data_IF_801102687729
#
_entry.id   IF_801102687729
#
_cell.length_a   1.000
_cell.length_b   1.000
_cell.length_c   1.000
_cell.angle_alpha   90.00
_cell.angle_beta   90.00
_cell.angle_gamma   90.00
#
_symmetry.space_group_name_H-M   'P 1'
#
loop_
_entity.id
_entity.type
_entity.pdbx_description
1 polymer ?
#
# COMPACT_ATOMS: atom_id res chain seq x y z
N UNK A 1 -9.95 37.58 -4.93
CA UNK A 1 -9.19 36.19 -5.12
C UNK A 1 -9.39 35.23 -4.34
N UNK A 2 -10.05 34.44 -3.59
CA UNK A 2 -10.50 33.94 -2.82
C UNK A 2 -10.97 32.74 -4.07
N UNK A 3 -11.35 32.67 -4.80
CA UNK A 3 -11.93 31.30 -5.79
C UNK A 3 -10.66 31.33 -6.74
N UNK A 4 -9.70 31.82 -7.01
CA UNK A 4 -8.57 30.98 -7.34
C UNK A 4 -8.04 29.57 -7.13
N UNK A 5 -8.01 29.47 -5.35
CA UNK A 5 -7.12 28.45 -4.29
C UNK A 5 -8.17 26.93 -4.70
N UNK A 6 -9.58 26.91 -4.94
CA UNK A 6 -10.52 25.98 -4.70
C UNK A 6 -9.89 25.08 -5.95
N UNK A 7 -9.88 25.04 -7.56
CA UNK A 7 -9.62 24.82 -8.39
C UNK A 7 -7.99 23.77 -8.61
N UNK A 8 -7.13 24.55 -7.66
CA UNK A 8 -6.00 23.67 -7.12
C UNK A 8 -6.03 22.59 -6.60
N UNK A 9 -7.16 22.13 -5.56
CA UNK A 9 -7.48 20.73 -5.01
C UNK A 9 -7.74 19.56 -5.52
N UNK A 10 -8.10 19.78 -7.04
CA UNK A 10 -8.75 18.61 -7.66
C UNK A 10 -8.09 17.92 -7.58
N UNK A 11 -6.55 17.98 -7.94
CA UNK A 11 -5.81 16.95 -8.32
C UNK A 11 -4.89 15.90 -7.10
N UNK A 12 -4.91 16.03 -6.30
CA UNK A 12 -4.63 15.62 -5.10
C UNK A 12 -4.34 14.11 -5.33
N UNK A 13 -5.73 13.44 -5.35
CA UNK A 13 -5.85 11.79 -4.72
C UNK A 13 -5.05 11.23 -5.99
N UNK A 14 -5.03 11.02 -7.28
CA UNK A 14 -4.21 10.42 -8.13
C UNK A 14 -3.08 11.00 -8.59
N UNK A 15 -2.79 12.23 -8.15
CA UNK A 15 -1.64 12.92 -8.66
C UNK A 15 -1.28 13.16 -10.35
N UNK A 16 0.02 13.20 -10.80
CA UNK A 16 0.19 13.18 -11.79
C UNK A 16 0.59 11.77 -12.49
N UNK A 17 0.26 10.81 -11.78
CA UNK A 17 0.28 9.00 -12.37
C UNK A 17 -0.98 8.72 -12.66
N UNK A 18 -2.08 9.62 -12.68
CA UNK A 18 -3.65 9.13 -12.94
C UNK A 18 -3.49 8.53 -14.83
N UNK A 19 -2.47 8.71 -15.51
CA UNK A 19 -2.37 7.67 -16.85
C UNK A 19 -2.14 6.39 -16.16
N UNK A 20 -1.41 5.95 -15.51
CA UNK A 20 -0.79 4.72 -14.81
C UNK A 20 -1.88 4.34 -14.31
N UNK A 21 -3.13 4.70 -13.31
CA UNK A 21 -4.23 4.19 -12.73
C UNK A 21 -5.21 4.06 -14.29
N UNK A 22 -5.36 4.64 -14.76
CA UNK A 22 -6.16 4.38 -16.57
C UNK A 22 -5.47 2.65 -16.78
N UNK A 23 -4.44 2.90 -17.39
CA UNK A 23 -3.93 1.83 -17.59
C UNK A 23 -3.96 0.50 -17.27
N UNK A 24 -3.54 0.23 -15.81
CA UNK A 24 -3.65 -0.40 -14.60
C UNK A 24 -5.09 -0.89 -14.02
N UNK A 25 -6.13 -0.60 -14.96
CA UNK A 25 -7.28 -0.69 -15.03
C UNK A 25 -8.51 -0.18 -13.64
N UNK A 26 -7.50 1.13 -12.98
CA UNK A 26 -8.11 2.06 -11.83
C UNK A 26 -9.02 3.27 -12.63
N UNK A 27 -8.96 3.07 -13.64
CA UNK A 27 -9.91 4.38 -14.36
C UNK A 27 -11.51 4.17 -14.25
N UNK A 28 -11.82 5.47 -14.23
CA UNK A 28 -13.26 5.39 -14.18
C UNK A 28 -14.57 5.25 -15.27
N UNK A 29 -13.69 5.05 -16.28
CA UNK A 29 -14.46 5.32 -17.61
C UNK A 29 -15.61 3.49 -17.68
N UNK A 30 -16.65 3.81 -18.25
CA UNK A 30 -17.71 2.89 -18.56
C UNK A 30 -17.74 2.58 -19.54
N UNK A 31 -16.75 3.14 -20.29
CA UNK A 31 -16.58 2.89 -22.12
C UNK A 31 -16.52 1.55 -22.12
N UNK A 32 -17.40 0.55 -23.53
CA UNK A 32 -17.21 -1.01 -23.42
C UNK A 32 -15.86 -0.80 -23.75
N UNK A 33 -14.71 -0.24 -24.52
CA UNK A 33 -13.83 -0.22 -24.90
C UNK A 33 -12.44 -0.69 -23.51
N UNK A 34 -13.02 0.12 -22.02
CA UNK A 34 -12.22 -0.01 -21.39
C UNK A 34 -12.76 -1.23 -20.52
N UNK A 35 -13.48 -2.02 -20.72
CA UNK A 35 -14.23 -2.77 -20.29
C UNK A 35 -13.36 -4.16 -20.62
N UNK A 36 -13.46 -4.00 -22.07
CA UNK A 36 -13.23 -5.03 -23.32
C UNK A 36 -11.30 -5.12 -22.79
N UNK A 37 -10.93 -3.74 -22.57
CA UNK A 37 -8.96 -3.53 -22.50
C UNK A 37 -8.71 -4.57 -20.91
N UNK A 38 -9.76 -3.94 -19.65
CA UNK A 38 -9.79 -4.94 -18.55
C UNK A 38 -9.90 -6.71 -18.29
N UNK A 39 -10.72 -6.72 -19.60
CA UNK A 39 -10.93 -8.40 -19.66
C UNK A 39 -9.56 -8.95 -20.94
N UNK A 40 -8.96 -8.21 -21.43
CA UNK A 40 -7.58 -8.37 -21.96
C UNK A 40 -6.70 -8.77 -21.04
N UNK A 41 -6.38 -7.67 -20.23
CA UNK A 41 -5.21 -7.45 -18.72
C UNK A 41 -5.39 -9.17 -17.80
N UNK A 42 -6.82 -9.07 -17.43
CA UNK A 42 -6.97 -10.10 -16.84
C UNK A 42 -7.15 -11.42 -17.53
N UNK A 43 -7.27 -11.72 -18.79
CA UNK A 43 -6.64 -12.80 -19.50
C UNK A 43 -5.31 -12.77 -19.82
N UNK A 44 -4.91 -11.83 -19.91
CA UNK A 44 -3.11 -11.82 -19.96
C UNK A 44 -2.31 -11.95 -18.69
N UNK A 45 -3.14 -11.45 -17.52
CA UNK A 45 -2.58 -12.18 -16.39
C UNK A 45 -2.69 -14.17 -15.90
N UNK A 46 -3.86 -13.97 -16.26
CA UNK A 46 -4.19 -15.50 -15.81
C UNK A 46 -3.00 -16.54 -17.02
N UNK A 47 -2.93 -15.65 -18.30
CA UNK A 47 -2.31 -16.83 -19.43
C UNK A 47 -0.57 -16.67 -18.57
N UNK A 48 -0.11 -15.46 -17.89
CA UNK A 48 1.19 -15.20 -17.89
C UNK A 48 1.24 -16.42 -16.41
N UNK A 49 0.37 -16.60 -15.61
CA UNK A 49 0.45 -17.44 -14.18
C UNK A 49 -0.11 -19.00 -14.52
N UNK A 50 -0.58 -19.01 -15.78
CA UNK A 50 -0.90 -20.45 -16.49
C UNK A 50 0.68 -20.85 -17.19
N UNK A 51 1.17 -19.94 -17.71
CA UNK A 51 2.47 -20.58 -18.00
C UNK A 51 3.77 -20.60 -16.76
N UNK A 52 3.52 -19.90 -15.81
CA UNK A 52 4.27 -19.99 -14.91
C UNK A 52 4.33 -20.60 -13.64
N UNK A 53 3.18 -21.42 -14.01
CA UNK A 53 2.70 -22.55 -13.02
C UNK A 53 3.18 -24.05 -14.22
N UNK A 54 3.03 -24.05 -15.67
CA UNK A 54 3.54 -25.10 -15.65
C UNK A 54 5.12 -24.75 -16.40
N UNK A 55 5.43 -23.56 -16.27
CA UNK A 55 6.93 -23.56 -16.12
C UNK A 55 7.48 -24.14 -14.76
N UNK A 56 7.00 -23.83 -13.22
CA UNK A 56 7.37 -24.30 -12.31
C UNK A 56 7.70 -25.82 -12.14
N UNK A 57 6.29 -26.79 -13.12
CA UNK A 57 5.84 -28.20 -12.68
C UNK A 57 6.94 -28.65 -13.87
N UNK A 58 7.72 -28.01 -14.94
CA UNK A 58 8.48 -28.35 -15.98
C UNK A 58 9.65 -28.52 -15.52
N UNK A 59 9.73 -27.15 -14.85
CA UNK A 59 11.63 -27.41 -13.90
C UNK A 59 11.55 -27.97 -12.90
N UNK A 60 10.54 -28.82 -12.15
CA UNK A 60 10.41 -28.97 -11.03
C UNK A 60 11.37 -30.37 -10.18
N UNK A 61 12.45 -30.86 -11.27
CA UNK A 61 13.92 -31.41 -11.03
C UNK A 61 14.62 -30.58 -10.60
N UNK A 62 15.07 -29.31 -10.86
CA UNK A 62 15.62 -28.01 -10.95
C UNK A 62 14.53 -26.90 -9.70
N UNK A 63 14.80 -27.13 -8.62
CA UNK A 63 14.65 -26.20 -7.04
C UNK A 63 14.48 -24.96 -7.82
N UNK A 64 15.98 -24.21 -7.81
CA UNK A 64 16.06 -23.07 -8.15
C UNK A 64 15.37 -22.66 -8.65
N UNK A 65 15.27 -22.99 -10.44
CA UNK A 65 14.09 -22.41 -11.34
C UNK A 65 12.74 -23.07 -10.87
N UNK A 66 12.81 -23.75 -10.28
CA UNK A 66 11.07 -24.14 -10.38
C UNK A 66 10.47 -22.91 -9.08
N UNK A 67 11.15 -22.68 -7.74
CA UNK A 67 10.95 -21.47 -6.94
C UNK A 67 10.80 -20.18 -8.01
N UNK A 68 11.77 -19.57 -8.87
CA UNK A 68 11.86 -18.85 -9.64
C UNK A 68 10.33 -18.39 -10.49
N UNK A 69 10.54 -19.28 -11.34
CA UNK A 69 8.93 -19.51 -11.68
C UNK A 69 7.81 -19.99 -10.88
N UNK A 70 7.57 -20.06 -9.63
CA UNK A 70 6.92 -19.81 -8.56
C UNK A 70 6.74 -18.43 -8.44
N UNK A 71 8.04 -17.62 -8.12
CA UNK A 71 7.77 -16.71 -7.83
C UNK A 71 7.16 -15.25 -8.24
N UNK A 72 7.33 -15.70 -10.19
CA UNK A 72 6.44 -15.08 -11.01
C UNK A 72 4.92 -15.77 -11.26
N UNK A 73 4.56 -16.60 -10.85
CA UNK A 73 3.21 -17.16 -10.76
C UNK A 73 2.52 -16.08 -9.41
N UNK A 74 3.07 -16.03 -8.09
CA UNK A 74 2.65 -15.63 -6.93
C UNK A 74 3.03 -13.92 -7.53
N UNK A 75 3.67 -13.30 -8.48
CA UNK A 75 3.68 -11.96 -8.73
C UNK A 75 2.16 -11.85 -9.65
N UNK A 76 1.83 -12.87 -10.99
CA UNK A 76 1.17 -12.91 -12.04
C UNK A 76 -0.57 -12.64 -10.86
N UNK A 77 -0.63 -13.81 -9.66
CA UNK A 77 -1.26 -13.87 -8.61
C UNK A 77 -2.02 -12.52 -8.28
N UNK A 78 -0.83 -11.77 -7.31
CA UNK A 78 -0.67 -10.61 -7.26
C UNK A 78 -1.24 -9.25 -8.25
N UNK A 79 -0.90 -9.40 -9.38
CA UNK A 79 -1.49 -9.00 -9.87
C UNK A 79 -3.16 -8.76 -10.74
N UNK A 80 -3.18 -10.39 -10.40
CA UNK A 80 -5.08 -10.86 -10.60
C UNK A 80 -5.86 -9.70 -9.46
N UNK A 81 -5.05 -10.48 -8.38
CA UNK A 81 -5.60 -9.60 -7.08
C UNK A 81 -5.94 -7.74 -6.81
N UNK A 82 -5.10 -7.69 -7.27
CA UNK A 82 -4.76 -5.81 -7.68
C UNK A 82 -6.36 -5.37 -8.32
N UNK A 83 -6.04 -6.12 -9.77
CA UNK A 83 -7.65 -5.60 -10.34
C UNK A 83 -8.80 -6.37 -9.76
N UNK A 84 -8.90 -7.58 -9.47
CA UNK A 84 -9.89 -8.01 -8.54
C UNK A 84 -10.41 -7.37 -7.47
N UNK A 85 -9.56 -6.95 -6.40
CA UNK A 85 -9.53 -5.54 -5.60
C UNK A 85 -10.40 -4.43 -5.76
N UNK A 86 -9.70 -3.82 -7.10
CA UNK A 86 -10.48 -2.34 -7.65
C UNK A 86 -11.75 -2.59 -8.34
N UNK A 87 -12.37 -4.04 -8.72
CA UNK A 87 -13.48 -3.83 -9.42
C UNK A 87 -14.78 -4.03 -8.31
N UNK A 88 -13.96 -5.21 -7.32
CA UNK A 88 -14.88 -5.41 -6.27
C UNK A 88 -15.32 -3.91 -5.12
N UNK A 89 -14.05 -3.46 -5.04
CA UNK A 89 -13.91 -2.41 -4.29
C UNK A 89 -14.36 -0.96 -4.56
N UNK A 90 -14.97 -1.10 -5.89
CA UNK A 90 -14.66 0.60 -6.48
C UNK A 90 -15.30 1.29 -6.19
N UNK A 91 -16.59 1.02 -6.03
CA UNK A 91 -18.02 2.09 -4.81
C UNK A 91 -16.93 2.62 -4.03
N UNK A 92 -16.29 1.99 -3.20
CA UNK A 92 -16.12 2.29 -2.05
C UNK A 92 -14.58 3.84 -2.04
N UNK A 93 -13.91 3.39 -3.08
CA UNK A 93 -12.72 3.85 -3.11
C UNK A 93 -13.30 5.33 -3.44
N UNK A 94 -13.93 5.42 -4.68
CA UNK A 94 -15.16 6.27 -5.52
C UNK A 94 -15.45 7.00 -4.19
N UNK A 95 -16.29 6.77 -3.33
CA UNK A 95 -17.11 7.53 -2.36
C UNK A 95 -16.04 8.00 -1.16
N UNK A 96 -15.07 7.33 -0.93
CA UNK A 96 -13.72 8.41 -0.41
C UNK A 96 -12.73 8.94 -1.10
N UNK A 97 -12.59 8.84 -2.10
CA UNK A 97 -11.62 9.96 -2.96
C UNK A 97 -12.85 10.90 -3.08
N UNK A 98 -14.56 11.33 -3.16
CA UNK A 98 -15.08 12.06 -2.96
C UNK A 98 -15.24 12.64 -1.56
N UNK A 99 -14.71 12.31 -0.90
CA UNK A 99 -14.59 12.91 0.37
C UNK A 99 -13.61 13.58 0.72
N UNK A 100 -12.06 12.57 0.04
CA UNK A 100 -10.61 13.41 0.32
C UNK A 100 -11.02 14.89 -0.61
N UNK A 101 -11.24 14.63 -1.89
CA UNK A 101 -11.61 15.90 -2.74
C UNK A 101 -12.11 17.15 -2.14
N UNK A 102 -13.73 16.79 -1.33
CA UNK A 102 -14.42 17.70 -1.03
C UNK A 102 -13.72 18.42 0.17
N UNK A 103 -12.67 17.68 0.49
CA UNK A 103 -12.27 17.86 2.20
C UNK A 103 -13.28 17.50 3.02
N UNK A 104 -12.90 17.36 4.51
CA UNK A 104 -13.55 16.42 5.32
C UNK A 104 -14.25 17.56 6.32
N UNK A 105 -13.61 17.93 7.51
CA UNK A 105 -14.52 19.11 8.01
C UNK A 105 -13.76 20.44 8.41
N UNK A 106 -14.45 21.30 7.70
CA UNK A 106 -13.79 22.87 8.16
C UNK A 106 -14.39 23.09 9.61
N UNK A 107 -13.34 23.39 10.42
CA UNK A 107 -13.69 24.72 11.82
C UNK A 107 -13.83 25.82 11.34
N UNK A 108 -15.05 26.51 11.61
CA UNK A 108 -15.75 27.98 11.24
C UNK A 108 -14.33 28.67 12.25
N UNK A 109 -14.06 28.53 13.60
CA UNK A 109 -12.95 29.14 14.47
C UNK A 109 -11.67 28.39 13.72
N UNK A 110 -10.94 27.90 12.52
CA UNK A 110 -10.28 27.85 12.04
C UNK A 110 -8.28 28.42 12.64
N UNK A 111 -7.84 27.77 13.55
CA UNK A 111 -6.71 28.08 14.03
C UNK A 111 -6.03 27.73 12.33
N UNK A 112 -4.45 28.87 12.66
CA UNK A 112 -3.06 28.52 12.06
C UNK A 112 -2.77 26.98 11.79
N UNK A 113 -2.57 26.35 13.06
CA UNK A 113 -2.05 24.89 12.88
C UNK A 113 -2.83 23.96 11.97
N UNK A 114 -4.14 23.74 12.12
CA UNK A 114 -5.26 23.27 11.51
C UNK A 114 -4.98 23.30 9.89
N UNK A 115 -5.01 24.45 9.65
CA UNK A 115 -4.88 25.18 8.07
C UNK A 115 -3.21 24.40 7.61
N UNK A 116 -2.14 24.72 8.52
CA UNK A 116 -0.69 23.91 8.08
C UNK A 116 -1.07 22.72 7.51
N UNK A 117 -1.64 21.07 9.28
CA UNK A 117 -1.83 20.60 9.33
C UNK A 117 -2.23 19.73 7.32
N UNK A 118 -3.92 20.36 7.32
CA UNK A 118 -4.46 20.19 6.15
C UNK A 118 -3.79 20.64 4.77
N UNK A 119 -2.63 21.57 5.26
CA UNK A 119 -1.61 21.96 3.76
C UNK A 119 -0.55 20.86 3.49
N UNK A 120 0.09 20.27 4.50
CA UNK A 120 1.32 19.43 4.19
C UNK A 120 0.70 18.03 3.85
N UNK A 121 -1.05 17.40 4.22
CA UNK A 121 -1.06 16.39 3.72
C UNK A 121 -0.92 15.85 2.15
N UNK A 122 -1.15 16.75 1.11
CA UNK A 122 -0.64 16.94 -0.43
C UNK A 122 0.17 16.72 -0.64
N UNK A 123 1.31 17.54 0.09
CA UNK A 123 2.44 17.55 -0.26
C UNK A 123 3.09 16.16 0.55
N UNK A 124 3.27 15.79 1.83
CA UNK A 124 3.77 14.68 2.45
C UNK A 124 3.52 13.27 1.04
N UNK A 125 1.53 12.81 0.71
CA UNK A 125 1.15 11.87 0.15
C UNK A 125 2.19 11.80 -1.25
N UNK A 126 2.10 13.19 -2.30
CA UNK A 126 2.86 13.16 -3.40
C UNK A 126 4.40 13.01 -2.82
N UNK A 127 5.20 13.49 -2.08
CA UNK A 127 6.36 13.11 -2.18
C UNK A 127 6.46 11.74 -1.62
N UNK A 128 5.70 11.22 -1.15
CA UNK A 128 5.86 9.05 -0.62
C UNK A 128 5.70 8.42 -1.92
N UNK A 129 4.42 8.79 -2.86
CA UNK A 129 3.96 8.27 -3.73
C UNK A 129 4.73 8.22 -5.17
N UNK A 130 5.91 9.37 -5.20
CA UNK A 130 6.57 9.71 -6.21
C UNK A 130 8.39 8.70 -5.93
N UNK A 131 8.41 9.03 -4.81
CA UNK A 131 9.50 8.33 -3.72
C UNK A 131 9.44 6.75 -4.11
N UNK A 132 8.09 6.09 -3.52
CA UNK A 132 7.70 4.78 -4.21
C UNK A 132 7.65 4.43 -5.12
N UNK A 133 7.08 5.08 -5.95
CA UNK A 133 6.71 4.71 -7.62
C UNK A 133 8.26 4.90 -8.35
N UNK A 134 8.93 6.11 -7.98
CA UNK A 134 10.63 5.80 -8.39
C UNK A 134 11.29 4.52 -8.52
N UNK A 135 11.20 4.05 -6.84
CA UNK A 135 12.10 3.51 -6.59
C UNK A 135 11.34 1.84 -7.03
N UNK A 136 10.13 1.83 -7.44
CA UNK A 136 9.30 0.75 -7.97
C UNK A 136 10.24 0.45 -9.71
N UNK A 137 9.65 1.83 -10.44
CA UNK A 137 10.31 1.90 -11.85
C UNK A 137 11.82 1.44 -12.23
N UNK A 138 12.84 2.38 -10.86
CA UNK A 138 14.11 1.26 -11.08
C UNK A 138 14.10 0.11 -11.04
N UNK A 139 13.60 -0.48 -10.14
CA UNK A 139 13.63 -1.80 -10.17
C UNK A 139 13.04 -2.08 -11.33
N UNK A 140 12.21 -2.08 -11.98
CA UNK A 140 11.34 -2.41 -13.57
C UNK A 140 12.40 -2.33 -14.44
N UNK A 141 12.94 -0.74 -14.22
CA UNK A 141 14.01 -0.44 -15.17
C UNK A 141 15.22 -1.33 -15.19
N UNK A 142 15.76 -1.90 -14.29
CA UNK A 142 16.91 -2.81 -13.85
C UNK A 142 16.53 -4.24 -14.37
N UNK A 143 15.34 -4.84 -14.20
CA UNK A 143 15.15 -5.92 -14.46
C UNK A 143 14.43 -5.78 -16.69
N UNK A 144 14.58 -5.11 -16.30
CA UNK A 144 14.09 -4.55 -18.31
C UNK A 144 15.52 -4.27 -19.38
N UNK A 145 16.05 -3.46 -18.94
CA UNK A 145 17.03 -2.95 -19.75
C UNK A 145 18.53 -3.18 -19.29
N UNK A 146 18.46 -3.11 -17.68
CA UNK A 146 20.12 -3.11 -17.77
C UNK A 146 20.54 -4.86 -17.24
N UNK A 147 19.74 -5.43 -16.94
CA UNK A 147 19.77 -7.08 -16.59
C UNK A 147 20.15 -7.73 -17.96
N UNK A 148 19.57 -7.73 -19.53
CA UNK A 148 19.86 -8.12 -19.95
C UNK A 148 21.30 -7.35 -20.84
N UNK A 149 21.08 -6.28 -20.34
CA UNK A 149 22.58 -5.64 -21.29
C UNK A 149 23.50 -6.62 -20.61
N UNK A 150 23.78 -6.21 -19.32
CA UNK A 150 24.47 -6.76 -18.13
C UNK A 150 24.99 -7.88 -18.56
N UNK A 151 24.07 -8.61 -19.15
CA UNK A 151 24.36 -10.41 -19.15
C UNK A 151 24.47 -10.27 -21.06
N UNK A 152 24.49 -9.32 -21.66
CA UNK A 152 25.03 -9.02 -23.17
C UNK A 152 26.96 -9.17 -22.83
N UNK A 153 27.12 -7.88 -21.82
CA UNK A 153 28.35 -7.68 -21.71
C UNK A 153 29.04 -9.07 -21.16
N UNK A 154 28.76 -9.24 -19.91
CA UNK A 154 28.71 -10.31 -19.20
C UNK A 154 29.74 -11.80 -19.57
N UNK A 155 28.26 -12.24 -20.22
CA UNK A 155 27.80 -13.64 -20.71
C UNK A 155 28.90 -14.14 -21.74
N UNK A 156 29.96 -13.04 -22.55
CA UNK A 156 30.43 -12.86 -23.96
C UNK A 156 31.69 -13.74 -23.49
N UNK A 157 32.52 -14.08 -22.70
CA UNK A 157 33.03 -15.83 -22.19
C UNK A 157 32.40 -16.58 -22.53
N UNK A 158 32.43 -17.66 -23.62
CA UNK A 158 31.38 -18.41 -24.25
C UNK A 158 31.91 -20.05 -22.96
N UNK A 159 32.38 -20.10 -22.26
CA UNK A 159 32.62 -21.25 -21.57
C UNK A 159 31.36 -21.40 -20.89
N UNK A 160 30.32 -21.19 -20.59
CA UNK A 160 29.20 -21.49 -19.78
C UNK A 160 28.04 -22.26 -20.90
N UNK A 161 28.30 -21.81 -22.13
CA UNK A 161 27.31 -22.40 -23.02
C UNK A 161 27.49 -23.70 -23.11
N UNK A 162 28.29 -24.31 -22.90
CA UNK A 162 28.26 -26.08 -22.98
C UNK A 162 27.93 -26.63 -21.81
N UNK A 163 28.10 -25.69 -20.77
CA UNK A 163 27.34 -26.60 -19.19
C UNK A 163 25.90 -26.52 -19.23
N UNK A 164 25.28 -27.19 -20.14
CA UNK A 164 23.73 -27.54 -20.10
C UNK A 164 22.54 -26.75 -19.72
N UNK A 165 22.81 -25.57 -19.34
CA UNK A 165 21.99 -24.72 -18.32
C UNK A 165 21.27 -23.60 -19.76
N UNK A 166 22.09 -23.61 -20.70
CA UNK A 166 22.07 -23.42 -21.97
C UNK A 166 20.84 -24.29 -23.01
N UNK A 167 21.14 -25.31 -22.59
CA UNK A 167 19.76 -26.18 -23.66
C UNK A 167 18.66 -26.18 -23.09
N UNK A 168 17.91 -25.65 -22.15
CA UNK A 168 16.78 -24.98 -21.80
C UNK A 168 16.17 -24.02 -21.58
N UNK A 169 16.93 -23.02 -21.35
CA UNK A 169 16.90 -21.83 -20.69
C UNK A 169 18.05 -20.39 -21.68
N UNK A 170 16.72 -19.47 -21.60
CA UNK A 170 17.92 -18.09 -22.36
C UNK A 170 18.03 -17.86 -21.49
N UNK A 171 19.81 -17.19 -21.25
CA UNK A 171 20.46 -16.72 -19.67
C UNK A 171 20.24 -15.37 -20.19
N UNK A 172 19.56 -14.67 -20.86
CA UNK A 172 19.20 -12.97 -21.55
C UNK A 172 18.06 -12.63 -21.12
N UNK A 173 16.96 -13.23 -20.46
CA UNK A 173 15.96 -13.65 -19.53
C UNK A 173 15.93 -13.42 -18.18
N UNK A 174 15.86 -12.42 -17.76
CA UNK A 174 15.91 -12.24 -15.99
C UNK A 174 14.97 -13.65 -15.07
N UNK A 175 14.06 -14.15 -15.96
CA UNK A 175 13.55 -15.00 -15.17
C UNK A 175 12.96 -16.20 -16.17
N UNK A 176 13.15 -17.81 -15.79
CA UNK A 176 12.58 -18.31 -16.59
C UNK A 176 11.31 -18.52 -16.78
N UNK A 177 10.76 -18.66 -17.99
CA UNK A 177 9.14 -18.43 -18.46
C UNK A 177 9.19 -20.00 -19.16
N UNK A 178 8.62 -20.56 -19.67
CA UNK A 178 8.09 -21.47 -20.78
C UNK A 178 7.45 -20.27 -21.33
N UNK A 179 7.73 -20.63 -22.99
CA UNK A 179 7.28 -20.15 -24.24
C UNK A 179 7.02 -20.96 -25.34
N UNK A 180 5.73 -21.44 -25.69
CA UNK A 180 5.28 -21.98 -26.89
C UNK A 180 6.22 -22.04 -28.42
N UNK A 181 7.24 -21.17 -28.20
CA UNK A 181 8.57 -20.72 -29.22
C UNK A 181 9.85 -20.89 -28.80
N UNK A 182 10.89 -21.14 -29.76
CA UNK A 182 11.72 -21.40 -29.39
C UNK A 182 12.59 -19.15 -29.28
N UNK A 183 12.99 -19.38 -27.82
CA UNK A 183 13.17 -18.00 -27.99
C UNK A 183 15.18 -17.87 -27.66
N UNK A 184 15.42 -18.79 -28.35
CA UNK A 184 17.18 -18.72 -28.55
C UNK A 184 17.39 -17.55 -29.73
N UNK A 185 16.60 -17.77 -31.03
CA UNK A 185 16.55 -17.28 -31.59
C UNK A 185 16.25 -15.34 -31.29
N UNK A 186 17.11 -14.52 -32.14
CA UNK A 186 16.91 -13.32 -31.49
C UNK A 186 15.42 -12.54 -31.78
N UNK A 187 14.40 -12.97 -32.72
CA UNK A 187 13.23 -12.44 -32.87
C UNK A 187 12.06 -13.43 -31.78
N UNK A 188 12.95 -14.54 -31.39
CA UNK A 188 12.25 -15.47 -30.08
C UNK A 188 12.36 -14.76 -28.76
N UNK A 189 13.65 -14.18 -28.96
CA UNK A 189 14.47 -13.43 -27.90
C UNK A 189 13.56 -11.87 -27.65
N UNK A 190 13.42 -11.91 -28.31
CA UNK A 190 12.48 -10.35 -28.42
C UNK A 190 11.19 -10.20 -28.54
N UNK A 191 10.31 -11.46 -28.59
CA UNK A 191 8.90 -11.82 -28.28
C UNK A 191 9.46 -11.88 -26.64
N UNK A 192 10.07 -12.86 -26.18
CA UNK A 192 9.94 -13.64 -24.88
C UNK A 192 9.88 -11.98 -23.96
N UNK A 193 10.77 -11.17 -23.92
CA UNK A 193 11.62 -9.97 -23.60
C UNK A 193 10.20 -9.07 -23.34
N UNK A 194 9.74 -8.57 -24.82
CA UNK A 194 8.29 -8.12 -24.51
C UNK A 194 6.98 -8.23 -24.03
N UNK A 195 6.93 -10.19 -23.74
CA UNK A 195 6.49 -11.12 -22.91
C UNK A 195 6.52 -10.62 -21.22
N UNK A 196 7.63 -10.27 -20.94
CA UNK A 196 8.18 -9.77 -19.45
C UNK A 196 7.94 -8.55 -19.48
N UNK A 197 8.33 -7.69 -20.68
CA UNK A 197 8.18 -5.95 -20.21
C UNK A 197 6.83 -5.73 -19.80
N UNK A 198 5.71 -6.24 -20.80
CA UNK A 198 4.57 -6.48 -20.32
C UNK A 198 3.88 -6.75 -19.21
N UNK A 199 4.44 -8.11 -18.42
CA UNK A 199 4.34 -8.93 -17.10
C UNK A 199 4.85 -7.89 -15.80
N UNK A 200 5.91 -7.73 -16.13
CA UNK A 200 6.67 -6.80 -14.55
C UNK A 200 5.60 -5.39 -14.86
N UNK A 201 5.85 -4.23 -16.17
CA UNK A 201 5.20 -2.96 -16.20
C UNK A 201 3.67 -3.30 -15.31
N UNK A 202 2.78 -4.42 -15.80
CA UNK A 202 1.51 -4.23 -14.84
C UNK A 202 2.09 -4.70 -13.44
N UNK A 203 2.61 -5.95 -12.96
CA UNK A 203 3.03 -6.06 -11.84
C UNK A 203 2.83 -4.65 -11.03
N UNK A 204 3.96 -4.30 -11.32
CA UNK A 204 4.83 -3.15 -10.86
C UNK A 204 3.77 -1.80 -11.24
N UNK A 205 3.42 -1.55 -12.03
CA UNK A 205 1.96 -0.77 -11.97
C UNK A 205 1.06 -0.75 -11.50
N UNK A 206 0.28 -2.17 -10.77
CA UNK A 206 -0.53 -2.11 -10.05
C UNK A 206 -0.09 -2.16 -8.63
N UNK A 207 1.27 -2.94 -8.23
CA UNK A 207 1.66 -2.33 -7.45
C UNK A 207 1.69 -0.80 -6.80
N UNK A 208 2.16 -0.07 -7.52
CA UNK A 208 2.17 1.35 -7.60
C UNK A 208 0.97 1.97 -7.14
N UNK A 209 0.03 1.46 -7.93
CA UNK A 209 -1.68 2.45 -8.09
C UNK A 209 -2.42 1.78 -6.61
N UNK A 210 -1.98 0.34 -6.80
CA UNK A 210 -2.74 0.12 -4.86
C UNK A 210 -1.84 0.66 -3.81
N UNK A 211 -0.75 1.13 -3.62
CA UNK A 211 0.48 1.53 -3.06
C UNK A 211 -0.44 3.38 -2.58
N UNK A 212 0.00 3.45 -3.67
CA UNK A 212 -0.85 5.08 -3.73
C UNK A 212 -2.08 5.52 -3.28
N UNK A 213 -2.96 4.42 -3.57
CA UNK A 213 -4.49 4.30 -3.36
C UNK A 213 -4.74 4.49 -1.72
N UNK A 214 -3.85 3.39 -1.20
CA UNK A 214 -3.58 3.09 0.45
C UNK A 214 -3.51 4.11 1.21
N UNK A 215 -2.21 5.07 0.30
CA UNK A 215 -1.49 5.84 0.87
C UNK A 215 -2.14 7.29 1.05
N UNK A 216 -2.83 7.21 0.17
CA UNK A 216 -4.15 8.76 0.24
C UNK A 216 -4.73 8.24 0.99
N UNK A 217 -5.74 7.26 1.28
CA UNK A 217 -6.52 6.84 2.15
C UNK A 217 -6.38 7.21 3.52
N UNK A 218 -4.81 6.48 3.91
CA UNK A 218 -4.20 5.77 5.33
C UNK A 218 -3.92 7.76 5.72
N UNK A 219 -2.81 8.40 4.81
CA UNK A 219 -2.17 9.17 5.38
C UNK A 219 -3.77 10.66 5.27
N UNK A 220 -4.48 10.77 4.53
CA UNK A 220 -5.45 11.82 4.83
C UNK A 220 -6.20 11.28 5.73
N UNK A 221 -6.14 10.19 6.31
CA UNK A 221 -7.45 10.03 7.63
C UNK A 221 -6.22 10.26 9.01
N UNK A 222 -5.30 9.77 8.87
CA UNK A 222 -4.09 10.14 9.85
C UNK A 222 -4.19 11.60 10.54
N UNK A 223 -3.70 12.39 9.30
CA UNK A 223 -3.93 14.18 9.31
C UNK A 223 -5.18 14.47 9.86
N UNK A 224 -6.25 13.91 9.43
CA UNK A 224 -7.78 14.49 9.69
C UNK A 224 -7.81 14.08 11.86
N UNK A 225 -7.26 13.06 12.03
CA UNK A 225 -6.99 12.39 13.13
C UNK A 225 -6.51 13.53 13.97
N UNK A 226 -4.97 13.77 13.44
CA UNK A 226 -4.04 15.04 14.01
C UNK A 226 -4.57 16.25 14.47
N UNK A 227 -5.59 16.39 13.34
CA UNK A 227 -6.19 18.10 13.28
C UNK A 227 -7.67 17.70 14.08
N UNK A 228 -8.00 17.07 14.75
CA UNK A 228 -9.25 16.62 15.69
C UNK A 228 -8.61 16.51 17.03
N UNK A 229 -7.31 15.87 17.17
CA UNK A 229 -6.90 15.59 18.53
C UNK A 229 -6.26 17.46 18.97
N UNK A 230 -5.11 17.88 17.67
CA UNK A 230 -4.84 19.74 17.87
C UNK A 230 -6.15 20.05 18.36
N UNK A 231 -7.23 20.01 18.39
CA UNK A 231 -8.75 20.84 18.05
C UNK A 231 -9.24 20.37 19.52
N UNK A 232 -9.20 19.59 19.92
CA UNK A 232 -9.68 18.39 21.09
C UNK A 232 -8.90 19.37 21.98
N UNK A 233 -7.18 19.13 22.12
CA UNK A 233 -6.97 19.66 23.14
C UNK A 233 -6.83 21.05 23.47
N UNK A 234 -7.22 21.93 22.14
CA UNK A 234 -7.35 23.20 22.61
C UNK A 234 -8.58 23.87 22.43
N UNK A 235 -9.98 23.23 22.68
CA UNK A 235 -11.04 23.19 22.53
C UNK A 235 -11.35 23.96 23.44
N UNK A 236 -10.77 24.75 24.43
CA UNK A 236 -11.10 25.88 25.88
C UNK A 236 -11.13 26.96 25.07
N UNK A 237 -9.78 27.06 24.15
CA UNK A 237 -9.13 28.56 23.80
C UNK A 237 -10.13 28.92 22.76
N UNK A 238 -10.26 27.55 21.59
CA UNK A 238 -11.12 28.03 20.57
C UNK A 238 -12.85 28.32 21.25
N UNK A 239 -13.34 27.96 22.25
CA UNK A 239 -14.27 28.50 22.83
C UNK A 239 -14.14 29.79 23.43
N UNK A 240 -13.04 30.14 23.98
CA UNK A 240 -13.02 31.36 24.20
C UNK A 240 -12.75 32.75 23.43
N UNK A 241 -12.51 31.89 22.29
CA UNK A 241 -12.75 32.94 20.69
C UNK A 241 -13.49 33.15 19.89
N UNK A 242 -14.53 32.20 20.29
CA UNK A 242 -16.15 31.90 19.84
C UNK A 242 -16.63 32.87 20.69
N UNK A 243 -16.67 32.94 21.92
CA UNK A 243 -17.32 33.83 22.89
C UNK A 243 -16.82 35.52 22.45
N UNK A 244 -16.03 35.71 22.30
CA UNK A 244 -15.05 37.04 21.89
C UNK A 244 -15.85 37.21 20.74
N UNK A 245 -15.81 36.92 19.71
CA UNK A 245 -16.26 36.75 18.36
C UNK A 245 -18.16 36.92 18.73
N UNK A 246 -18.86 36.34 19.68
CA UNK A 246 -20.30 36.38 19.93
C UNK A 246 -20.51 37.84 21.04
N UNK A 247 -19.81 38.16 22.17
CA UNK A 247 -20.16 38.93 22.82
C UNK A 247 -18.94 40.35 23.27
N UNK A 248 -17.81 40.34 22.33
CA UNK A 248 -17.06 41.19 22.01
C UNK A 248 -16.20 41.17 23.14
N UNK A 249 -15.92 40.49 24.05
CA UNK A 249 -15.15 40.36 25.57
C UNK A 249 -14.85 39.11 25.92
N UNK A 250 -14.21 38.84 26.85
CA UNK A 250 -13.46 38.09 27.07
C UNK A 250 -14.39 37.50 28.16
N UNK A 251 -14.67 35.99 28.24
CA UNK A 251 -15.48 35.61 29.22
C UNK A 251 -15.09 35.69 31.02
N UNK A 252 -15.85 36.34 31.61
CA UNK A 252 -15.30 37.14 33.28
C UNK A 252 -15.32 35.61 33.97
N UNK A 253 -16.13 34.56 33.64
CA UNK A 253 -16.52 33.54 34.46
C UNK A 253 -16.83 32.35 33.19
N UNK A 254 -15.82 31.53 33.23
CA UNK A 254 -15.98 30.00 31.92
C UNK A 254 -17.11 29.09 32.96
N UNK A 255 -17.70 28.97 33.70
CA UNK A 255 -18.78 28.40 34.57
C UNK A 255 -20.26 29.56 34.16
N UNK A 256 -20.10 30.37 33.08
CA UNK A 256 -21.33 31.56 32.35
C UNK A 256 -21.96 30.12 31.77
N UNK A 257 -23.10 30.50 31.14
CA UNK A 257 -23.80 29.41 30.60
C UNK A 257 -23.69 29.62 29.21
N UNK A 258 -23.29 31.59 28.87
CA UNK A 258 -22.96 31.88 27.43
C UNK A 258 -21.38 31.19 26.94
N UNK A 259 -20.55 30.75 28.17
CA UNK A 259 -19.41 30.16 27.46
C UNK A 259 -19.43 28.99 27.30
N UNK A 260 -20.37 28.33 28.63
CA UNK A 260 -21.09 26.70 28.48
C UNK A 260 -21.30 26.54 26.84
N UNK A 261 -22.18 26.99 26.52
CA UNK A 261 -22.68 27.05 25.12
C UNK A 261 -21.65 27.13 24.08
N UNK A 262 -20.86 28.11 24.25
CA UNK A 262 -19.69 27.88 22.93
C UNK A 262 -18.83 27.08 23.28
N UNK A 263 -18.40 26.51 24.43
CA UNK A 263 -17.24 25.19 24.60
C UNK A 263 -18.60 23.98 23.94
N UNK A 264 -19.92 24.05 23.92
CA UNK A 264 -20.80 23.13 23.62
C UNK A 264 -20.59 23.07 21.87
N UNK A 265 -20.87 24.26 21.86
CA UNK A 265 -20.52 24.16 20.39
C UNK A 265 -19.51 23.78 19.70
N UNK A 266 -18.08 24.20 20.12
CA UNK A 266 -16.92 23.60 19.85
C UNK A 266 -16.52 22.50 19.56
N UNK A 267 -17.23 21.49 21.05
CA UNK A 267 -16.92 20.13 20.93
C UNK A 267 -18.18 19.48 20.31
N UNK A 268 -19.50 19.78 19.68
CA UNK A 268 -20.27 19.38 18.29
C UNK A 268 -19.70 19.16 17.28
N UNK A 269 -18.94 20.28 17.00
CA UNK A 269 -17.74 20.21 15.87
C UNK A 269 -16.86 19.47 15.93
N UNK A 270 -16.03 19.05 16.90
CA UNK A 270 -15.03 18.10 17.06
C UNK A 270 -15.93 16.52 17.17
N UNK A 271 -16.71 16.62 17.66
CA UNK A 271 -18.27 14.69 17.07
C UNK A 271 -18.50 14.72 15.97
N UNK A 272 -18.96 16.02 15.23
CA UNK A 272 -19.15 15.91 13.77
C UNK A 272 -17.98 15.64 12.98
N UNK A 273 -16.81 15.99 13.44
CA UNK A 273 -15.94 15.73 12.69
C UNK A 273 -14.93 13.99 12.74
N UNK A 274 -15.25 13.67 13.95
CA UNK A 274 -14.84 11.99 14.23
C UNK A 274 -15.97 11.53 13.81
N UNK A 275 -17.03 11.66 13.69
CA UNK A 275 -18.22 10.85 13.18
C UNK A 275 -18.11 10.73 11.87
N UNK A 276 -17.20 11.93 10.66
CA UNK A 276 -17.09 11.45 9.64
C UNK A 276 -15.78 11.11 9.24
N UNK A 277 -14.80 10.76 9.97
CA UNK A 277 -13.72 10.23 10.20
C UNK A 277 -13.65 8.68 10.30
N UNK A 278 -14.64 8.17 11.59
CA UNK A 278 -15.60 6.97 11.23
C UNK A 278 -16.27 6.73 9.93
N UNK A 279 -16.77 7.04 9.58
CA UNK A 279 -18.00 7.15 8.14
C UNK A 279 -16.82 6.70 6.70
N UNK A 280 -15.66 7.95 6.93
CA UNK A 280 -14.22 7.50 6.19
C UNK A 280 -14.08 6.74 6.33
N UNK A 281 -13.28 5.52 7.57
CA UNK A 281 -12.33 4.67 8.10
C UNK A 281 -13.65 3.51 7.46
N UNK A 282 -15.25 3.21 7.62
CA UNK A 282 -15.86 2.15 7.23
C UNK A 282 -15.73 2.09 5.40
N UNK A 283 -15.97 3.81 4.80
CA UNK A 283 -16.03 3.20 3.73
C UNK A 283 -14.78 2.79 3.21
N UNK A 284 -13.31 3.27 3.19
CA UNK A 284 -12.17 2.78 2.93
C UNK A 284 -11.68 1.35 3.41
N UNK A 285 -12.44 1.17 4.31
CA UNK A 285 -12.07 -0.74 4.98
C UNK A 285 -11.94 -1.76 4.15
N UNK A 286 -13.17 -1.56 3.15
CA UNK A 286 -13.19 -3.40 2.14
C UNK A 286 -11.51 -2.60 1.11
N UNK A 287 -11.36 -1.86 0.93
CA UNK A 287 -10.37 -1.83 -0.23
C UNK A 287 -8.96 -1.95 0.53
N UNK A 288 -8.89 -0.81 1.60
CA UNK A 288 -7.52 -1.41 2.44
C UNK A 288 -7.42 -2.82 3.05
N UNK A 289 -8.91 -3.45 3.36
CA UNK A 289 -8.46 -4.53 4.35
C UNK A 289 -8.22 -5.95 2.72
N UNK A 290 -8.75 -5.52 2.12
CA UNK A 290 -8.16 -6.21 0.37
C UNK A 290 -6.82 -6.35 0.49
N UNK A 291 -6.03 -4.91 0.43
CA UNK A 291 -4.71 -4.97 0.52
C UNK A 291 -4.29 -5.73 1.16
N UNK A 292 -4.46 -5.64 2.43
CA UNK A 292 -4.04 -6.14 3.50
C UNK A 292 -3.60 -7.76 3.22
N UNK A 293 -5.46 -8.35 2.91
CA UNK A 293 -5.14 -9.68 2.70
C UNK A 293 -4.02 -10.40 1.92
N UNK A 294 -4.11 -9.53 1.16
CA UNK A 294 -3.26 -9.74 -0.45
C UNK A 294 -1.20 -9.79 0.09
N UNK A 295 -1.07 -8.83 1.44
CA UNK A 295 0.03 -9.03 1.57
C UNK A 295 0.01 -9.87 2.91
N UNK A 296 -0.77 -10.41 3.16
CA UNK A 296 -0.33 -11.50 3.88
C UNK A 296 -0.81 -12.84 3.66
N UNK A 297 -1.04 -12.93 2.67
CA UNK A 297 -1.52 -14.19 1.86
C UNK A 297 -0.30 -14.44 1.18
N UNK A 298 0.26 -13.46 0.31
CA UNK A 298 1.14 -13.60 -0.97
C UNK A 298 2.71 -13.45 -0.54
N UNK A 299 2.71 -11.96 0.18
CA UNK A 299 4.53 -11.48 0.68
C UNK A 299 4.93 -12.82 1.32
N UNK A 300 4.43 -13.51 2.27
CA UNK A 300 5.68 -14.35 2.66
C UNK A 300 6.20 -15.57 1.67
N UNK A 301 5.36 -16.18 1.31
CA UNK A 301 6.17 -17.14 -0.23
C UNK A 301 6.88 -16.21 -1.02
N UNK A 302 5.95 -14.70 -1.10
CA UNK A 302 7.04 -14.14 -2.44
C UNK A 302 8.42 -13.75 -2.05
N UNK A 303 8.68 -13.50 -0.43
CA UNK A 303 9.58 -13.54 -0.08
C UNK A 303 10.27 -14.75 0.13
N UNK A 304 10.25 -15.58 0.43
CA UNK A 304 10.63 -16.88 0.94
C UNK A 304 11.34 -17.50 -0.43
N UNK A 305 10.50 -17.18 -1.72
CA UNK A 305 11.13 -17.76 -2.88
C UNK A 305 12.32 -16.99 -2.99
N UNK A 306 12.19 -15.92 -3.45
CA UNK A 306 13.36 -14.57 -3.62
C UNK A 306 14.85 -15.00 -3.01
N UNK A 307 14.37 -14.84 -1.51
CA UNK A 307 15.40 -15.29 -0.59
C UNK A 307 16.16 -16.39 -0.38
N UNK A 308 15.69 -17.23 -0.81
CA UNK A 308 16.06 -18.65 -0.99
C UNK A 308 17.11 -18.70 -2.36
N UNK A 309 16.91 -17.89 -3.27
CA UNK A 309 17.29 -18.05 -4.63
C UNK A 309 18.69 -17.07 -4.47
N UNK A 310 18.30 -16.05 -3.69
CA UNK A 310 19.30 -15.46 -3.14
C UNK A 310 20.74 -15.82 -2.04
N UNK A 311 20.63 -16.69 -2.07
CA UNK A 311 21.16 -17.84 -0.32
C UNK A 311 22.17 -18.53 -1.24
N UNK A 312 21.77 -18.95 -2.66
CA UNK A 312 22.50 -19.73 -3.27
C UNK A 312 23.83 -18.70 -4.10
N UNK A 313 24.65 -19.53 -4.67
CA UNK A 313 25.60 -19.11 -5.30
C UNK A 313 24.74 -18.88 -6.63
N UNK A 314 24.64 -17.78 -6.97
CA UNK A 314 24.43 -16.94 -8.07
C UNK A 314 25.58 -15.98 -8.76
N UNK A 315 25.32 -15.57 -9.85
CA UNK A 315 26.20 -14.77 -10.60
C UNK A 315 25.49 -13.03 -9.87
N UNK A 316 26.94 -12.41 -9.79
CA UNK A 316 26.65 -10.85 -9.25
C UNK A 316 25.12 -10.26 -9.82
N UNK A 317 25.34 -10.11 -11.72
CA UNK A 317 23.93 -9.67 -12.08
C UNK A 317 23.17 -10.14 -11.63
N UNK A 318 22.80 -11.51 -11.33
CA UNK A 318 21.07 -12.13 -10.92
C UNK A 318 21.24 -11.41 -9.67
N UNK A 319 22.42 -11.59 -8.74
CA UNK A 319 21.93 -11.39 -7.51
C UNK A 319 21.55 -9.66 -6.90
N UNK A 320 21.88 -9.01 -7.81
CA UNK A 320 21.76 -7.98 -7.53
C UNK A 320 20.19 -7.46 -8.45
N UNK A 321 19.49 -8.15 -9.74
CA UNK A 321 18.26 -8.27 -9.41
C UNK A 321 17.44 -8.60 -8.69
N UNK A 322 17.93 -9.89 -7.99
CA UNK A 322 16.91 -10.22 -6.95
C UNK A 322 16.90 -9.68 -5.53
N UNK A 323 17.71 -8.74 -5.17
CA UNK A 323 17.99 -7.85 -3.83
C UNK A 323 17.14 -6.93 -4.81
N UNK A 324 17.02 -6.11 -5.58
CA UNK A 324 16.42 -4.71 -5.94
C UNK A 324 15.01 -5.41 -5.38
N UNK A 325 14.58 -6.91 -6.18
CA UNK A 325 13.25 -6.83 -6.48
C UNK A 325 12.85 -7.50 -4.59
N UNK A 326 13.42 -8.07 -3.81
CA UNK A 326 13.41 -7.72 -2.88
C UNK A 326 13.05 -7.02 -1.78
N UNK A 327 14.14 -5.92 -2.05
CA UNK A 327 13.62 -4.86 -1.41
C UNK A 327 12.49 -4.11 -1.73
N UNK A 328 12.36 -4.04 -3.31
CA UNK A 328 11.28 -3.53 -3.59
C UNK A 328 9.60 -3.82 -2.94
N UNK A 329 9.60 -5.25 -2.86
CA UNK A 329 8.54 -5.89 -2.01
C UNK A 329 8.54 -5.69 -0.61
N UNK A 330 9.91 -5.55 -0.13
CA UNK A 330 9.85 -5.36 1.42
C UNK A 330 9.39 -3.88 1.65
N UNK A 331 10.11 -3.27 1.07
CA UNK A 331 9.05 -1.53 1.04
C UNK A 331 7.71 -1.75 0.71
N UNK A 332 6.80 -2.11 -0.11
CA UNK A 332 5.95 -1.92 -0.41
C UNK A 332 4.88 -2.72 1.09
N UNK A 333 5.17 -3.63 1.26
CA UNK A 333 4.89 -4.37 2.70
C UNK A 333 5.20 -3.66 4.07
N UNK A 334 6.16 -2.94 4.45
CA UNK A 334 6.28 -2.40 5.36
C UNK A 334 5.63 -0.77 5.22
N UNK A 335 5.70 -0.48 3.96
CA UNK A 335 4.65 0.95 4.05
C UNK A 335 3.58 0.70 4.83
N UNK A 336 2.79 0.24 3.84
CA UNK A 336 0.90 -0.36 4.58
C UNK A 336 1.28 -0.76 5.99
N UNK A 337 2.30 -1.62 6.72
CA UNK A 337 1.89 -1.78 8.12
C UNK A 337 1.90 -0.63 8.93
N UNK A 338 3.25 0.12 8.51
CA UNK A 338 3.90 1.23 9.23
C UNK A 338 3.01 2.69 8.99
N UNK A 339 2.23 2.97 7.87
CA UNK A 339 1.57 3.57 8.46
C UNK A 339 -0.53 3.46 9.04
N UNK A 340 -0.63 1.87 8.86
CA UNK A 340 -1.26 1.43 9.52
C UNK A 340 -1.51 1.43 10.96
N UNK A 341 -0.22 1.29 11.41
CA UNK A 341 0.32 1.61 12.72
C UNK A 341 0.14 3.25 13.41
N UNK A 342 0.63 4.13 12.67
CA UNK A 342 0.45 5.08 13.09
C UNK A 342 -0.71 5.72 12.93
N UNK A 343 -1.90 5.21 12.26
CA UNK A 343 -3.13 5.82 12.23
C UNK A 343 -3.92 4.98 13.74
N UNK A 344 -3.24 3.81 14.31
CA UNK A 344 -4.13 3.48 15.18
C UNK A 344 -3.85 4.10 16.19
N UNK A 345 -2.24 4.47 16.41
CA UNK A 345 -1.29 4.85 17.36
C UNK A 345 -2.38 6.64 17.76
N UNK A 346 -2.81 7.54 16.55
CA UNK A 346 -3.22 8.66 16.43
C UNK A 346 -4.84 8.80 16.80
N UNK A 347 -5.29 7.34 16.46
CA UNK A 347 -6.83 7.11 17.00
C UNK A 347 -7.07 6.82 17.71
N UNK A 348 -5.85 6.20 18.38
CA UNK A 348 -6.38 5.68 20.27
C UNK A 348 -5.74 7.21 21.10
N UNK A 349 -5.20 8.63 20.60
CA UNK A 349 -4.39 9.39 20.88
C UNK A 349 -5.56 10.42 21.20
N UNK A 350 -7.08 10.59 20.70
CA UNK A 350 -7.80 11.26 21.27
C UNK A 350 -8.69 10.70 22.37
N UNK A 351 -8.43 9.66 22.56
CA UNK A 351 -9.16 8.99 23.90
C UNK A 351 -8.26 10.17 25.27
N UNK A 352 -7.32 9.76 24.75
CA UNK A 352 -6.18 10.90 25.78
C UNK A 352 -6.16 12.11 25.72
N UNK A 353 -6.60 12.66 24.78
CA UNK A 353 -6.55 14.35 24.47
C UNK A 353 -7.68 14.63 25.17
N UNK A 354 -8.74 13.97 24.99
CA UNK A 354 -9.86 14.52 25.79
C UNK A 354 -9.98 14.05 27.55
N UNK A 355 -8.73 13.29 27.71
CA UNK A 355 -9.15 13.31 29.01
C UNK A 355 -7.39 14.25 29.89
N UNK A 356 -6.83 14.41 28.94
CA UNK A 356 -5.96 15.51 29.45
C UNK A 356 -6.53 16.82 29.13
N UNK A 357 -7.91 17.28 28.91
CA UNK A 357 -8.30 18.69 28.86
C UNK A 357 -8.86 18.36 30.34
N UNK A 358 -8.40 19.58 31.15
CA UNK A 358 -8.79 19.96 32.56
C UNK A 358 -9.81 20.26 32.41
N UNK A 359 -11.20 20.28 32.06
CA UNK A 359 -12.44 20.13 31.47
C UNK A 359 -13.31 19.74 32.83
N UNK A 360 -13.14 19.00 34.21
CA UNK A 360 -13.67 19.28 35.24
C UNK A 360 -13.71 20.48 36.10
N UNK A 361 -12.32 21.05 35.65
CA UNK A 361 -12.58 22.77 36.17
C UNK A 361 -13.56 23.92 35.83
N UNK A 362 -13.65 23.52 34.79
CA UNK A 362 -14.46 24.78 33.65
C UNK A 362 -15.92 24.15 33.35
N UNK A 363 -16.09 22.74 32.70
CA UNK A 363 -17.20 22.07 32.20
C UNK A 363 -18.35 22.13 33.64
N UNK A 364 -19.51 22.69 32.82
CA UNK A 364 -20.78 22.56 33.49
C UNK A 364 -21.15 20.92 32.71
N UNK A 365 -22.28 20.93 33.66
CA UNK A 365 -23.08 18.96 33.49
C UNK A 365 -23.29 19.43 32.19
N UNK A 366 -23.57 19.73 31.25
CA UNK A 366 -23.94 19.43 29.86
C UNK A 366 -22.87 18.62 29.23
N UNK A 367 -21.73 19.81 29.22
CA UNK A 367 -20.11 19.57 28.24
C UNK A 367 -19.80 18.20 29.13
N UNK A 368 -19.76 18.16 30.25
CA UNK A 368 -19.19 16.83 31.22
C UNK A 368 -19.68 16.03 30.46
N UNK A 369 -21.19 15.68 30.32
CA UNK A 369 -21.70 14.51 29.83
C UNK A 369 -20.90 14.31 28.46
N UNK A 370 -21.31 15.29 27.60
CA UNK A 370 -21.00 15.40 26.65
C UNK A 370 -19.79 14.35 25.97
N UNK A 371 -18.48 15.30 26.95
CA UNK A 371 -17.09 14.69 26.25
C UNK A 371 -16.98 13.45 27.22
N UNK A 372 -17.63 12.76 28.25
CA UNK A 372 -18.06 11.69 28.80
C UNK A 372 -18.14 10.40 27.41
N UNK A 373 -19.51 10.70 26.98
CA UNK A 373 -20.21 10.64 25.80
C UNK A 373 -18.87 10.00 25.09
N UNK A 374 -18.23 10.99 24.18
CA UNK A 374 -17.43 11.19 23.70
C UNK A 374 -16.03 10.29 23.48
N UNK A 375 -15.48 10.46 24.73
CA UNK A 375 -14.42 9.41 25.43
C UNK A 375 -15.14 7.93 25.02
N UNK A 376 -15.97 7.63 25.45
CA UNK A 376 -16.62 6.83 25.43
C UNK A 376 -16.38 5.50 23.78
N UNK A 377 -16.83 7.21 23.20
CA UNK A 377 -17.01 6.10 21.51
C UNK A 377 -15.79 6.37 21.07
N UNK A 378 -14.54 6.72 21.73
CA UNK A 378 -13.14 7.00 21.12
C UNK A 378 -12.37 5.53 21.61
N UNK A 379 -12.89 4.88 22.77
CA UNK A 379 -12.31 4.46 23.24
C UNK A 379 -11.23 3.10 22.33
N UNK A 380 -12.09 2.78 21.17
CA UNK A 380 -11.85 2.14 20.31
C UNK A 380 -11.15 2.40 18.99
N UNK A 381 -9.67 2.06 19.20
CA UNK A 381 -9.10 2.61 17.86
C UNK A 381 -9.53 2.16 16.36
N UNK A 382 -9.51 3.23 15.76
CA UNK A 382 -9.98 2.74 14.17
C UNK A 382 -8.39 2.21 13.37
N UNK A 383 -8.65 1.02 13.56
CA UNK A 383 -8.00 -0.07 12.84
C UNK A 383 -7.96 -0.29 11.69
N UNK A 384 -7.95 -0.87 10.63
CA UNK A 384 -7.79 -1.63 9.48
C UNK A 384 -7.57 -2.84 9.32
N UNK A 385 -8.23 -3.51 9.19
CA UNK A 385 -8.38 -4.80 9.65
C UNK A 385 -8.44 -5.67 8.18
N UNK A 386 -7.68 -6.95 8.18
CA UNK A 386 -7.68 -7.65 6.69
C UNK A 386 -9.51 -8.25 6.19
N UNK A 387 -9.76 -8.29 5.22
CA UNK A 387 -11.32 -8.51 5.24
C UNK A 387 -11.83 -9.81 5.62
N UNK A 388 -11.12 -10.69 5.84
CA UNK A 388 -11.44 -12.31 5.74
C UNK A 388 -10.72 -12.83 7.20
N UNK A 389 -9.73 -11.90 7.56
CA UNK A 389 -9.06 -11.99 9.25
C UNK A 389 -8.93 -11.51 9.81
N UNK A 390 -8.42 -11.70 10.98
CA UNK A 390 -8.73 -10.46 12.58
C UNK A 390 -7.04 -9.73 12.44
N UNK A 391 -6.14 -10.04 11.67
CA UNK A 391 -5.19 -9.59 11.03
C UNK A 391 -5.20 -7.63 11.40
N UNK A 392 -4.50 -6.94 12.16
CA UNK A 392 -4.05 -5.86 11.71
C UNK A 392 -3.45 -5.30 10.76
N UNK A 393 -3.43 -4.02 10.27
CA UNK A 393 -1.79 -3.58 9.43
C UNK A 393 -1.34 -2.69 10.08
N UNK A 394 0.13 -3.51 11.02
CA UNK A 394 0.49 -3.28 12.12
C UNK A 394 1.97 -3.64 12.01
N UNK A 395 2.96 -2.70 12.51
CA UNK A 395 4.07 -3.19 12.82
C UNK A 395 4.27 -4.65 13.08
N UNK A 396 3.81 -5.38 14.00
CA UNK A 396 3.83 -6.32 14.46
C UNK A 396 3.58 -7.65 13.51
N UNK A 397 2.67 -7.32 12.78
CA UNK A 397 2.01 -8.42 11.34
C UNK A 397 2.77 -8.35 10.70
N UNK A 398 3.86 -7.06 10.27
CA UNK A 398 5.22 -7.52 9.27
C UNK A 398 6.14 -8.36 9.65
N UNK A 399 6.11 -8.11 10.67
CA UNK A 399 7.01 -8.79 11.46
C UNK A 399 6.92 -10.69 11.59
N UNK A 400 5.47 -10.71 11.65
CA UNK A 400 4.73 -11.98 11.55
C UNK A 400 4.79 -12.29 10.22
N UNK A 401 4.83 -11.54 8.92
CA UNK A 401 4.99 -12.30 7.67
C UNK A 401 6.35 -12.41 7.54
N UNK A 402 7.52 -11.23 8.66
CA UNK A 402 9.04 -11.72 7.98
C UNK A 402 9.10 -13.47 8.62
N UNK A 403 8.35 -13.26 9.84
CA UNK A 403 8.80 -15.03 10.63
C UNK A 403 8.41 -15.91 10.09
N UNK A 404 7.01 -15.61 8.94
CA UNK A 404 6.48 -16.79 8.57
C UNK A 404 7.60 -17.14 6.97
N UNK A 405 7.70 -16.13 6.47
CA UNK A 405 8.63 -16.21 5.38
C UNK A 405 10.22 -17.11 5.91
N UNK A 406 10.92 -16.58 6.97
CA UNK A 406 11.96 -17.55 7.38
C UNK A 406 11.36 -19.16 7.79
N UNK A 407 10.37 -18.99 8.06
CA UNK A 407 9.85 -20.70 8.39
C UNK A 407 9.56 -21.03 7.12
N UNK A 408 8.77 -20.63 5.88
CA UNK A 408 9.01 -21.34 4.41
C UNK A 408 10.60 -21.58 4.49
N UNK A 409 11.14 -20.52 4.07
CA UNK A 409 12.86 -21.13 3.69
C UNK A 409 13.10 -21.75 4.55
N UNK A 410 13.19 -22.10 5.86
CA UNK A 410 13.57 -23.37 6.35
C UNK A 410 13.01 -24.85 6.33
N UNK A 411 12.01 -24.77 6.09
CA UNK A 411 11.28 -25.75 5.10
C UNK A 411 11.52 -26.41 3.85
N UNK A 412 12.21 -25.04 2.82
CA UNK A 412 12.53 -26.18 1.23
C UNK A 412 14.15 -26.02 1.77
N UNK A 413 14.54 -25.16 2.76
CA UNK A 413 16.17 -25.31 3.04
C UNK A 413 16.43 -26.97 3.35
N UNK A 414 15.48 -27.63 4.29
CA UNK A 414 15.31 -29.10 4.87
C UNK A 414 15.27 -29.79 4.23
N UNK A 415 13.97 -29.62 3.27
CA UNK A 415 14.00 -30.74 1.55
C UNK A 415 15.01 -30.62 1.38
N UNK A 416 15.50 -29.80 0.88
CA UNK A 416 17.13 -29.73 0.11
C UNK A 416 18.42 -30.69 1.01
N UNK A 417 18.30 -31.05 2.21
CA UNK A 417 19.79 -31.24 3.11
C UNK A 417 18.53 -32.84 3.27
N UNK A 418 17.53 -33.45 2.71
CA UNK A 418 17.41 -34.66 3.06
C UNK A 418 17.57 -35.06 1.24
N UNK A 419 17.29 -34.66 0.35
CA UNK A 419 17.15 -35.01 -0.43
C UNK A 419 18.91 -35.37 -1.23
N UNK A 420 19.71 -34.02 -0.65
CA UNK A 420 21.38 -34.88 -0.84
C UNK A 420 21.87 -35.91 -0.17
N UNK A 421 21.04 -36.08 1.37
CA UNK A 421 21.54 -37.43 1.93
C UNK A 421 21.24 -39.13 1.45
N UNK A 422 19.40 -38.87 0.76
CA UNK A 422 19.21 -39.73 -0.02
C UNK A 422 19.99 -40.42 -1.49
N UNK A 423 20.49 -39.29 -2.22
CA UNK A 423 21.48 -39.47 -3.56
C UNK A 423 22.62 -39.94 -3.17
N UNK A 424 23.63 -39.90 -1.28
CA UNK A 424 24.58 -40.81 -1.00
C UNK A 424 24.52 -41.94 -1.04
N UNK A 425 22.98 -42.53 -0.43
CA UNK A 425 22.82 -43.68 -0.19
C UNK A 425 22.36 -44.74 -1.54
N UNK A 426 22.13 -44.11 -2.41
CA UNK A 426 21.79 -44.56 -3.24
C UNK A 426 23.16 -44.85 -4.57
N UNK A 427 24.06 -44.01 -3.92
CA UNK A 427 25.48 -44.73 -4.81
C UNK A 427 26.44 -45.88 -3.91
#
# INVERSE_FOLDING_TARGET
MLHRGAMRKRKVFMGDMEWLYKLEGFGDSRSFYYRAYIGLILTWNFTIAYLSLYSTYYVLPDKDRALDCFHILLCAMFGTWGIFTRLLTRRYVDLSRKVVESGFYTYPEQERESERLEAEVPIVVARLNKQFALMMSLGAYFNFLLFPALQLFLWSSGADIENGVAKEANPFLPHWLYLPWDYRTPFGFLGAWVVHVIAYFYTYGVAIAMNNTTMNLLISLLYQLKILNHSILHVRDRARALYRSRYGSRPQDERSPAFQDCLLECLRHNIRHHQLLVRFHKTSAPFVGSCCLVIFLMAPPIFATIAYVIMKKQPINLLISYMAQLFSELVYTFNMCHWGEKLAKESGEIFESLYSVDWPEFAGPRVSRTIRVFRLSTRRPMIFKCLLLDFNASLGSYAEVMSMMYKIISVIRTSDSKNFRLGHTLK
#
